data_IF_745896650021
#
_entry.id   IF_745896650021
#
_cell.length_a   1.000
_cell.length_b   1.000
_cell.length_c   1.000
_cell.angle_alpha   90.00
_cell.angle_beta   90.00
_cell.angle_gamma   90.00
#
_symmetry.space_group_name_H-M   'P 1'
#
loop_
_entity.id
_entity.type
_entity.pdbx_description
1 polymer ?
#
# COMPACT_ATOMS: atom_id res chain seq x y z
N UNK A 1 -14.48 -1.70 15.04
CA UNK A 1 -13.89 -2.71 14.01
C UNK A 1 -14.24 -4.23 14.62
N UNK A 2 -13.79 -4.85 13.41
CA UNK A 2 -13.64 -6.56 14.49
C UNK A 2 -12.19 -6.88 14.68
N UNK A 3 -11.86 -7.41 15.56
CA UNK A 3 -10.52 -7.78 16.68
C UNK A 3 -9.67 -7.87 15.04
N UNK A 4 -10.17 -9.06 14.29
CA UNK A 4 -9.28 -9.71 13.40
C UNK A 4 -8.38 -8.45 12.09
N UNK A 5 -9.37 -8.04 12.06
CA UNK A 5 -9.34 -6.50 11.50
C UNK A 5 -7.90 -5.47 12.37
N UNK A 6 -8.08 -5.13 13.62
CA UNK A 6 -7.49 -4.46 14.56
C UNK A 6 -5.80 -5.12 14.77
N UNK A 7 -5.77 -6.56 14.78
CA UNK A 7 -4.67 -7.05 14.94
C UNK A 7 -3.62 -7.09 13.53
N UNK A 8 -4.57 -7.12 12.25
CA UNK A 8 -4.02 -6.91 11.04
C UNK A 8 -3.27 -5.41 10.94
N UNK A 9 -4.14 -4.65 11.31
CA UNK A 9 -3.57 -3.30 11.19
C UNK A 9 -2.47 -3.03 12.53
N UNK A 10 -2.51 -3.75 13.62
CA UNK A 10 -1.47 -3.88 14.59
C UNK A 10 0.03 -4.29 13.95
N UNK A 11 -0.04 -5.79 13.27
CA UNK A 11 0.59 -6.03 12.37
C UNK A 11 1.15 -4.95 11.18
N UNK A 12 0.38 -4.58 10.52
CA UNK A 12 0.63 -3.61 9.46
C UNK A 12 1.70 -2.01 10.05
N UNK A 13 1.18 -1.50 10.99
CA UNK A 13 2.11 -0.30 11.84
C UNK A 13 3.39 -1.01 12.02
N UNK A 14 3.60 -2.13 12.82
CA UNK A 14 4.60 -2.76 13.20
C UNK A 14 5.94 -3.20 11.80
N UNK A 15 4.93 -3.50 10.62
CA UNK A 15 5.74 -3.31 9.17
C UNK A 15 6.30 -2.00 9.04
N UNK A 16 5.57 -1.10 9.23
CA UNK A 16 5.29 0.01 8.84
C UNK A 16 6.76 0.64 9.12
N UNK A 17 6.42 0.62 10.29
CA UNK A 17 7.61 1.48 11.57
C UNK A 17 9.32 0.91 11.47
N UNK A 18 9.28 -1.01 10.81
CA UNK A 18 10.54 -1.65 10.86
C UNK A 18 10.79 -1.22 9.16
N UNK A 19 9.94 -0.65 8.34
CA UNK A 19 10.31 -0.15 6.59
C UNK A 19 11.11 0.99 6.66
N UNK A 20 10.08 1.95 7.68
CA UNK A 20 10.42 3.18 7.43
C UNK A 20 11.81 4.52 7.62
N UNK A 21 11.88 4.82 6.45
CA UNK A 21 12.92 5.73 5.75
C UNK A 21 12.60 6.62 6.04
N UNK A 22 13.82 7.40 6.65
CA UNK A 22 14.16 8.96 7.45
C UNK A 22 13.91 9.64 6.25
N UNK A 23 13.26 10.79 6.83
CA UNK A 23 12.84 11.92 5.57
C UNK A 23 12.16 11.43 4.79
N UNK A 24 11.13 10.66 4.55
CA UNK A 24 10.22 10.92 4.00
C UNK A 24 8.42 10.69 4.86
N UNK A 25 7.95 11.88 4.22
CA UNK A 25 6.71 12.13 5.11
C UNK A 25 5.92 11.45 5.56
N UNK A 26 5.06 10.51 4.20
CA UNK A 26 4.25 9.82 3.91
C UNK A 26 4.36 8.39 5.24
N UNK A 27 5.46 7.85 5.33
CA UNK A 27 5.60 6.82 6.41
C UNK A 27 5.34 7.90 7.49
N UNK A 28 5.82 8.51 7.92
CA UNK A 28 5.43 9.12 9.35
C UNK A 28 3.54 9.58 9.80
N UNK A 29 3.17 9.89 8.54
CA UNK A 29 1.68 10.45 8.49
C UNK A 29 1.07 9.00 8.12
N UNK A 30 1.34 7.55 7.64
CA UNK A 30 0.82 6.56 7.79
C UNK A 30 1.04 5.88 8.72
N UNK A 31 2.34 5.58 9.85
CA UNK A 31 2.40 5.38 10.71
C UNK A 31 1.20 5.77 12.29
N UNK A 32 1.18 7.34 12.01
CA UNK A 32 0.19 8.20 12.49
C UNK A 32 -1.06 7.45 12.54
N UNK A 33 -1.71 7.60 11.11
CA UNK A 33 -2.89 7.72 10.75
C UNK A 33 -3.45 6.02 11.33
N UNK A 34 -2.65 4.93 11.27
CA UNK A 34 -2.30 3.61 11.96
C UNK A 34 -2.35 3.83 13.71
N UNK A 35 -1.95 4.47 14.50
CA UNK A 35 -2.39 4.74 15.64
C UNK A 35 -2.92 5.01 15.75
N UNK A 36 -4.07 6.39 15.43
CA UNK A 36 -5.25 6.90 15.72
C UNK A 36 -6.28 5.42 15.39
N UNK A 37 -6.16 4.81 13.94
CA UNK A 37 -7.19 3.67 13.71
C UNK A 37 -7.32 2.79 15.04
N UNK A 38 -5.72 1.75 15.97
CA UNK A 38 -6.43 1.66 17.14
C UNK A 38 -6.31 2.11 18.24
N UNK A 39 -5.99 3.13 18.40
CA UNK A 39 -6.61 3.95 19.70
C UNK A 39 -8.74 4.42 19.30
N UNK A 40 -9.02 4.12 18.12
CA UNK A 40 -10.33 5.47 17.86
C UNK A 40 -11.24 4.09 17.51
N UNK A 41 -10.23 2.86 17.19
CA UNK A 41 -11.15 1.55 16.46
C UNK A 41 -11.85 2.11 14.96
N UNK A 42 -11.95 3.10 14.74
CA UNK A 42 -12.48 3.67 13.49
C UNK A 42 -12.63 3.38 11.91
N UNK A 43 -13.50 3.33 11.10
CA UNK A 43 -13.46 2.76 10.10
C UNK A 43 -12.65 4.00 8.96
N UNK A 44 -13.22 5.36 9.75
CA UNK A 44 -12.82 6.34 9.12
C UNK A 44 -11.34 6.91 9.03
N UNK A 45 -10.64 6.27 10.20
CA UNK A 45 -8.85 6.26 10.49
C UNK A 45 -8.46 5.42 8.93
N UNK A 46 -8.79 4.29 9.42
CA UNK A 46 -8.03 3.12 8.68
C UNK A 46 -8.59 3.53 7.06
N UNK A 47 -9.76 4.73 6.27
CA UNK A 47 -9.43 4.90 5.40
C UNK A 47 -8.62 6.19 5.13
N UNK A 48 -8.46 6.80 6.12
CA UNK A 48 -7.45 8.02 6.05
C UNK A 48 -5.91 7.19 5.73
N UNK A 49 -5.60 6.19 6.49
CA UNK A 49 -3.83 5.11 6.49
C UNK A 49 -4.18 4.68 5.09
N UNK A 50 -5.55 4.35 4.82
CA UNK A 50 -4.83 3.74 3.09
C UNK A 50 -4.82 4.71 2.36
N UNK A 51 -5.38 5.99 2.08
CA UNK A 51 -5.14 7.33 0.92
C UNK A 51 -3.60 7.57 1.42
N UNK A 52 -3.33 7.40 2.48
CA UNK A 52 -1.49 7.62 2.95
C UNK A 52 -0.65 6.57 2.15
N UNK A 53 -1.01 5.48 2.50
CA UNK A 53 -0.60 4.14 1.95
C UNK A 53 -0.61 4.34 0.54
N UNK A 54 -1.59 4.43 -0.50
CA UNK A 54 -1.34 5.03 -1.86
C UNK A 54 -0.17 5.79 -2.60
N UNK A 55 -0.03 6.75 -1.43
CA UNK A 55 1.19 8.18 -1.91
C UNK A 55 1.92 7.41 -1.59
N UNK A 56 2.62 6.31 -1.21
CA UNK A 56 3.97 5.80 -0.43
C UNK A 56 4.08 5.18 -2.96
N UNK A 57 5.77 5.64 -2.49
CA UNK A 57 5.97 5.15 -4.02
C UNK A 57 6.10 3.28 -3.56
N UNK A 58 6.04 2.83 -5.08
CA UNK A 58 5.36 1.48 -5.38
C UNK A 58 7.35 0.55 -4.62
N UNK A 59 8.18 0.76 -4.58
CA UNK A 59 8.79 -0.04 -3.71
C UNK A 59 9.00 0.53 -2.37
N UNK A 60 8.51 1.38 -1.92
CA UNK A 60 8.05 1.34 -0.33
C UNK A 60 7.34 0.50 0.03
N UNK A 61 5.80 0.68 -0.60
CA UNK A 61 4.63 -0.24 -0.78
C UNK A 61 5.33 -1.61 -0.46
N UNK A 62 6.08 -2.64 -1.70
CA UNK A 62 6.57 -3.42 -1.36
C UNK A 62 6.99 -3.87 -0.61
N UNK A 63 8.06 -3.22 0.21
CA UNK A 63 8.79 -3.55 1.45
C UNK A 63 8.09 -3.69 2.41
N UNK A 64 6.76 -2.85 2.71
CA UNK A 64 5.96 -2.59 3.82
C UNK A 64 5.09 -4.22 3.44
N UNK A 65 5.11 -4.53 2.27
CA UNK A 65 3.63 -6.01 1.95
C UNK A 65 4.70 -7.05 2.53
N UNK A 66 5.79 -7.02 2.08
CA UNK A 66 6.73 -8.17 2.29
C UNK A 66 6.85 -8.46 4.07
N UNK A 67 7.05 -7.40 4.44
CA UNK A 67 7.44 -7.46 6.05
C UNK A 67 6.59 -7.21 7.02
N UNK A 68 5.26 -7.01 6.42
CA UNK A 68 4.00 -6.99 7.12
C UNK A 68 3.68 -8.50 6.92
N UNK A 69 3.56 -9.17 5.60
CA UNK A 69 3.11 -10.57 5.35
C UNK A 69 4.07 -11.47 6.16
N UNK A 70 5.54 -11.14 6.40
CA UNK A 70 6.31 -12.30 6.93
C UNK A 70 5.90 -11.92 8.64
N UNK A 71 5.43 -10.82 9.60
CA UNK A 71 4.96 -10.83 10.43
C UNK A 71 3.58 -11.59 10.49
N UNK A 72 2.97 -11.07 9.97
CA UNK A 72 1.31 -11.82 10.06
C UNK A 72 1.94 -13.61 10.15
N UNK A 73 2.72 -14.45 9.46
CA UNK A 73 2.74 -15.56 9.23
C UNK A 73 4.00 -15.57 10.59
N UNK A 74 4.38 -15.15 11.40
CA UNK A 74 5.39 -15.19 12.29
C UNK A 74 4.15 -15.38 13.46
N UNK A 75 3.16 -14.26 13.33
CA UNK A 75 2.52 -14.47 14.58
C UNK A 75 0.92 -15.56 14.28
N UNK A 76 1.05 -15.70 13.18
CA UNK A 76 -0.32 -17.28 13.13
C UNK A 76 0.58 -18.03 12.93
N UNK A 77 1.81 -18.06 13.24
CA UNK A 77 2.70 -19.32 13.27
C UNK A 77 2.73 -19.68 14.96
N UNK A 78 2.87 -18.56 15.70
CA UNK A 78 3.09 -18.36 17.30
C UNK A 78 1.58 -18.97 17.59
N UNK A 79 0.38 -18.15 17.17
CA UNK A 79 -0.81 -18.74 17.87
C UNK A 79 -0.97 -20.01 17.50
N UNK A 80 -0.49 -20.88 16.27
CA UNK A 80 -1.08 -22.47 15.75
C UNK A 80 -0.21 -22.95 16.48
N UNK A 81 1.26 -22.84 17.13
CA UNK A 81 1.81 -23.82 18.37
C UNK A 81 0.72 -23.05 19.15
N UNK A 82 -0.27 -24.62 19.48
CA UNK A 82 -0.87 -24.42 20.98
C UNK A 82 0.44 -24.42 21.81
N UNK A 83 0.36 -24.02 22.63
CA UNK A 83 0.61 -23.72 24.47
C UNK A 83 0.56 -24.98 25.25
N UNK A 84 0.51 -26.50 24.39
CA UNK A 84 0.46 -27.47 24.88
C UNK A 84 1.74 -28.05 26.15
N UNK A 85 1.40 -27.85 26.76
CA UNK A 85 1.68 -28.28 28.48
C UNK A 85 2.96 -28.14 28.90
N UNK A 86 3.25 -27.82 30.43
CA UNK A 86 2.73 -27.96 31.18
C UNK A 86 4.06 -27.50 32.67
N UNK A 87 3.96 -27.39 33.45
CA UNK A 87 5.04 -27.05 34.98
C UNK A 87 5.91 -27.81 34.77
N UNK A 88 7.20 -27.40 34.68
CA UNK A 88 8.62 -28.27 35.96
C UNK A 88 8.47 -27.42 36.76
N UNK A 89 7.25 -27.20 37.48
CA UNK A 89 8.17 -26.62 39.11
C UNK A 89 9.63 -27.31 40.01
N UNK A 90 10.47 -26.70 39.37
CA UNK A 90 11.60 -26.98 40.60
C UNK A 90 12.06 -27.78 41.17
N UNK A 91 13.30 -27.51 41.35
CA UNK A 91 14.07 -28.68 42.47
C UNK A 91 15.59 -27.64 42.60
N UNK A 92 16.17 -26.72 43.15
CA UNK A 92 16.70 -26.01 43.69
C UNK A 92 17.95 -26.55 44.22
N UNK A 93 19.27 -26.58 43.24
CA UNK A 93 20.17 -27.19 44.30
C UNK A 93 21.45 -26.36 43.61
N UNK A 94 22.15 -25.43 44.85
CA UNK A 94 23.40 -24.73 44.43
C UNK A 94 24.64 -25.59 44.59
N UNK A 95 25.67 -25.34 43.74
CA UNK A 95 27.20 -25.06 44.26
C UNK A 95 27.58 -24.17 42.64
N UNK A 96 28.05 -23.85 43.25
CA UNK A 96 28.98 -22.72 41.64
C UNK A 96 30.55 -22.89 41.77
N UNK A 97 31.04 -21.93 40.74
CA UNK A 97 32.65 -21.92 40.62
C UNK A 97 32.94 -23.02 39.69
N UNK A 98 33.92 -22.37 37.89
CA UNK A 98 34.07 -21.70 37.63
C UNK A 98 34.78 -21.79 36.37
N UNK A 99 34.84 -20.26 35.95
CA UNK A 99 35.34 -20.14 34.48
C UNK A 99 37.40 -20.01 34.34
N UNK A 100 37.90 -20.44 33.42
CA UNK A 100 37.35 -19.83 31.93
C UNK A 100 38.26 -20.61 30.96
N UNK A 101 38.39 -20.41 29.92
CA UNK A 101 38.70 -20.30 28.52
C UNK A 101 39.69 -21.55 27.75
N UNK A 102 39.41 -21.82 26.60
CA UNK A 102 40.56 -21.71 25.56
C UNK A 102 39.90 -21.99 24.38
N UNK A 103 40.51 -21.30 23.41
CA UNK A 103 40.12 -20.90 21.87
C UNK A 103 40.58 -22.07 20.88
N UNK A 104 39.65 -22.80 19.91
CA UNK A 104 39.99 -23.55 18.53
C UNK A 104 39.13 -23.19 17.87
N UNK A 105 39.57 -21.86 16.88
CA UNK A 105 39.99 -22.28 15.36
C UNK A 105 38.82 -23.01 14.36
N UNK A 106 38.47 -21.85 13.77
CA UNK A 106 37.82 -22.45 11.93
C UNK A 106 38.75 -23.63 11.51
N UNK A 107 38.52 -24.27 10.29
CA UNK A 107 38.43 -23.60 8.81
C UNK A 107 37.03 -24.29 8.12
N UNK A 108 36.21 -23.64 7.40
CA UNK A 108 36.38 -23.97 5.93
C UNK A 108 37.47 -24.35 4.95
N UNK A 109 37.71 -25.29 3.78
CA UNK A 109 36.72 -25.37 2.82
C UNK A 109 36.54 -26.65 2.50
N UNK A 110 35.83 -27.40 1.62
CA UNK A 110 36.38 -26.90 0.02
C UNK A 110 35.43 -28.01 -1.14
N UNK A 111 35.15 -27.96 -2.21
CA UNK A 111 34.11 -28.79 -3.17
C UNK A 111 35.68 -30.10 -3.98
N UNK A 112 35.55 -30.42 -4.87
CA UNK A 112 34.30 -30.96 -6.00
C UNK A 112 34.54 -32.11 -6.19
N UNK A 113 34.50 -32.42 -7.45
CA UNK A 113 33.91 -32.31 -8.64
C UNK A 113 33.07 -33.74 -9.33
N UNK A 114 31.95 -33.43 -10.46
CA UNK A 114 31.54 -34.66 -11.23
C UNK A 114 30.20 -35.64 -11.07
N UNK A 115 29.69 -36.19 -11.97
CA UNK A 115 29.93 -36.36 -13.22
C UNK A 115 28.11 -36.55 -14.30
N UNK A 116 28.26 -36.21 -14.84
CA UNK A 116 26.75 -36.55 -15.75
C UNK A 116 27.26 -37.54 -16.98
N UNK A 117 26.51 -38.48 -17.43
CA UNK A 117 25.30 -38.35 -18.65
C UNK A 117 24.41 -38.74 -18.65
N UNK A 118 23.36 -38.54 -19.24
CA UNK A 118 22.54 -39.45 -20.66
C UNK A 118 21.59 -40.76 -20.05
N UNK A 119 20.31 -39.89 -20.37
CA UNK A 119 19.63 -40.66 -21.40
C UNK A 119 17.95 -41.87 -21.08
N UNK A 120 16.77 -41.00 -21.45
CA UNK A 120 15.23 -42.00 -21.36
C UNK A 120 14.32 -40.97 -21.70
N UNK A 121 14.39 -40.41 -23.09
CA UNK A 121 13.29 -39.79 -23.79
C UNK A 121 11.72 -41.15 -24.25
N UNK A 122 10.96 -40.01 -23.94
CA UNK A 122 9.58 -41.22 -24.26
C UNK A 122 9.51 -40.73 -26.04
N UNK A 123 9.14 -41.52 -27.33
CA UNK A 123 8.64 -41.67 -28.43
C UNK A 123 7.63 -40.89 -28.96
N UNK A 124 7.12 -39.68 -29.71
CA UNK A 124 7.99 -39.80 -30.69
C UNK A 124 6.68 -39.76 -32.04
N UNK A 125 6.37 -38.75 -32.86
CA UNK A 125 5.51 -38.61 -34.11
C UNK A 125 5.85 -37.06 -34.62
N UNK A 126 6.42 -36.92 -35.06
CA UNK A 126 6.84 -36.96 -36.40
C UNK A 126 6.00 -35.69 -37.21
N UNK A 127 7.12 -34.99 -38.13
CA UNK A 127 6.33 -33.98 -38.93
C UNK A 127 7.06 -32.67 -38.93
N UNK A 128 7.76 -31.55 -38.58
CA UNK A 128 8.25 -31.65 -40.30
C UNK A 128 7.56 -30.49 -41.35
N UNK A 129 8.65 -29.19 -40.47
CA UNK A 129 8.73 -28.12 -41.63
C UNK A 129 8.72 -26.35 -40.93
N UNK A 130 10.09 -26.85 -40.98
CA UNK A 130 10.89 -25.30 -41.02
C UNK A 130 10.61 -23.65 -40.79
N UNK A 131 11.04 -23.14 -39.62
CA UNK A 131 10.91 -21.58 -39.60
C UNK A 131 9.81 -21.37 -39.55
N UNK A 132 9.67 -20.62 -37.73
CA UNK A 132 8.59 -19.94 -37.05
C UNK A 132 9.71 -18.96 -36.02
N UNK A 133 9.51 -17.54 -36.22
CA UNK A 133 10.60 -16.41 -35.37
C UNK A 133 10.73 -16.88 -34.08
N UNK A 134 11.52 -16.37 -33.55
CA UNK A 134 12.03 -14.99 -32.00
C UNK A 134 10.83 -14.22 -31.72
N UNK A 135 10.73 -14.64 -30.18
CA UNK A 135 10.28 -13.58 -29.25
C UNK A 135 9.22 -12.51 -29.47
N UNK A 136 8.77 -13.17 -28.84
CA UNK A 136 6.83 -12.24 -28.59
C UNK A 136 6.82 -10.88 -27.89
N UNK A 137 7.63 -10.07 -27.94
CA UNK A 137 7.14 -9.04 -27.80
C UNK A 137 7.74 -7.72 -28.86
N UNK A 138 8.30 -8.23 -30.20
CA UNK A 138 8.25 -7.41 -31.57
C UNK A 138 7.03 -8.05 -32.01
N UNK A 139 6.00 -8.97 -31.58
CA UNK A 139 5.11 -9.09 -32.25
C UNK A 139 3.87 -8.20 -31.93
N UNK A 140 4.12 -7.78 -30.45
CA UNK A 140 3.04 -7.16 -29.76
C UNK A 140 2.58 -6.08 -30.66
N UNK A 141 3.63 -4.94 -30.60
CA UNK A 141 3.82 -3.59 -31.20
C UNK A 141 2.97 -3.61 -32.91
N UNK A 142 2.98 -4.78 -33.72
CA UNK A 142 2.25 -4.61 -34.88
C UNK A 142 1.09 -4.72 -34.21
N UNK A 143 0.41 -5.03 -33.64
CA UNK A 143 -1.54 -4.72 -33.11
C UNK A 143 -2.12 -3.45 -32.81
N UNK A 144 -1.24 -2.53 -32.88
CA UNK A 144 -1.70 -1.08 -32.25
C UNK A 144 -2.26 -0.30 -33.53
N UNK A 145 -2.58 -0.96 -34.10
CA UNK A 145 -3.33 -0.20 -35.80
C UNK A 145 -4.56 -0.63 -36.26
N UNK A 146 -5.30 -1.16 -35.53
CA UNK A 146 -6.55 -1.38 -36.56
C UNK A 146 -7.54 -1.52 -34.89
N UNK A 147 -8.28 -0.06 -34.36
CA UNK A 147 -9.39 0.23 -33.80
C UNK A 147 -10.35 1.69 -33.94
N UNK A 148 -9.38 2.41 -35.05
CA UNK A 148 -10.16 3.17 -35.52
C UNK A 148 -11.40 2.96 -36.25
N UNK A 149 -12.60 2.89 -36.12
CA UNK A 149 -13.60 2.95 -36.25
C UNK A 149 -15.00 1.97 -36.42
N UNK A 150 -15.22 1.65 -35.56
CA UNK A 150 -16.81 1.52 -35.69
C UNK A 150 -17.71 2.26 -34.75
N UNK A 151 -18.49 3.34 -35.13
CA UNK A 151 -19.57 4.26 -35.29
C UNK A 151 -21.31 3.32 -35.40
N UNK A 152 -21.53 3.00 -34.15
CA UNK A 152 -23.51 2.63 -34.76
C UNK A 152 -23.62 4.53 -35.29
N UNK A 153 -24.65 4.27 -36.66
CA UNK A 153 -25.58 5.43 -36.87
C UNK A 153 -27.13 5.30 -36.53
N UNK A 154 -27.33 6.57 -36.20
CA UNK A 154 -28.68 6.89 -36.00
C UNK A 154 -28.80 7.48 -34.32
N UNK A 155 -28.88 8.37 -33.88
CA UNK A 155 -29.87 9.57 -33.51
C UNK A 155 -29.44 10.68 -33.06
N UNK A 156 -29.57 11.86 -34.26
CA UNK A 156 -30.36 13.10 -34.13
C UNK A 156 -31.77 12.97 -32.77
N UNK A 157 -31.21 13.74 -31.54
CA UNK A 157 -32.31 14.44 -30.89
C UNK A 157 -31.28 15.88 -30.48
N UNK A 158 -31.59 17.15 -30.91
CA UNK A 158 -30.99 17.84 -30.09
C UNK A 158 -32.18 18.07 -28.79
N UNK A 159 -31.98 17.93 -27.92
CA UNK A 159 -32.37 18.93 -26.89
C UNK A 159 -31.72 18.87 -25.40
N UNK A 160 -31.40 19.75 -24.53
CA UNK A 160 -31.26 20.52 -23.16
C UNK A 160 -30.68 19.57 -22.38
N UNK A 161 -29.99 19.23 -23.01
CA UNK A 161 -28.44 18.78 -21.34
C UNK A 161 -28.12 20.15 -21.15
N UNK A 162 -28.40 20.82 -19.97
CA UNK A 162 -27.45 22.14 -20.07
C UNK A 162 -26.10 21.67 -19.21
N UNK A 163 -25.21 22.27 -20.39
CA UNK A 163 -23.88 22.28 -20.25
C UNK A 163 -23.30 22.16 -18.97
N UNK A 164 -23.30 21.06 -18.33
CA UNK A 164 -22.75 21.09 -16.75
C UNK A 164 -21.71 22.45 -16.47
N UNK A 165 -20.78 22.83 -17.57
CA UNK A 165 -19.46 23.55 -17.42
C UNK A 165 -20.67 25.45 -17.40
N UNK A 166 -21.77 25.49 -18.12
CA UNK A 166 -22.19 26.32 -18.01
C UNK A 166 -23.08 26.64 -16.38
N UNK A 167 -23.66 25.17 -16.10
CA UNK A 167 -24.34 25.46 -14.60
C UNK A 167 -23.08 25.42 -13.79
N UNK A 168 -22.23 25.10 -13.96
CA UNK A 168 -21.42 25.39 -12.76
C UNK A 168 -20.74 26.99 -12.65
N UNK A 169 -20.40 27.21 -14.00
CA UNK A 169 -19.87 28.86 -14.37
C UNK A 169 -20.83 29.91 -13.54
N UNK A 170 -22.44 29.82 -13.56
CA UNK A 170 -23.22 29.94 -13.45
C UNK A 170 -23.18 30.40 -11.46
N UNK A 171 -23.12 29.17 -11.31
CA UNK A 171 -23.06 28.83 -9.75
C UNK A 171 -22.42 29.94 -9.24
N UNK A 172 -20.69 29.76 -9.45
CA UNK A 172 -19.58 30.48 -9.13
C UNK A 172 -19.92 31.86 -9.51
N UNK A 173 -21.04 32.30 -10.35
CA UNK A 173 -20.64 33.95 -10.33
C UNK A 173 -21.64 34.38 -9.57
N UNK A 174 -22.86 33.14 -9.17
CA UNK A 174 -23.62 33.35 -8.22
C UNK A 174 -23.33 33.97 -6.98
N UNK A 175 -22.33 32.99 -6.55
CA UNK A 175 -21.40 32.76 -5.36
C UNK A 175 -20.30 34.18 -4.80
N UNK A 176 -19.82 34.62 -5.97
CA UNK A 176 -19.17 35.67 -6.24
C UNK A 176 -19.92 37.36 -5.83
N UNK A 177 -21.18 37.37 -6.33
CA UNK A 177 -21.97 38.44 -6.39
C UNK A 177 -22.55 38.04 -4.90
N UNK A 178 -23.07 37.10 -4.39
CA UNK A 178 -23.36 37.00 -2.50
C UNK A 178 -22.19 37.13 -1.93
N UNK A 179 -21.20 36.74 -2.22
CA UNK A 179 -20.10 37.57 -1.36
C UNK A 179 -19.98 38.73 -0.97
N UNK A 180 -19.62 39.38 -2.60
CA UNK A 180 -19.66 40.87 -2.91
C UNK A 180 -20.65 41.64 -2.28
N UNK A 181 -21.81 41.07 -1.99
CA UNK A 181 -23.10 41.98 -1.42
C UNK A 181 -22.96 42.08 -0.10
N UNK A 182 -22.58 40.60 0.69
CA UNK A 182 -21.70 40.59 2.08
C UNK A 182 -20.93 41.47 2.35
N UNK A 183 -19.79 41.40 1.39
CA UNK A 183 -18.74 42.01 1.38
C UNK A 183 -19.03 43.58 1.43
N UNK A 184 -19.98 44.24 1.45
CA UNK A 184 -21.09 45.39 1.06
C UNK A 184 -21.90 45.68 1.75
N UNK A 185 -22.44 45.22 2.62
CA UNK A 185 -23.53 44.96 4.05
C UNK A 185 -22.59 45.18 5.05
N UNK A 186 -21.63 44.45 5.17
CA UNK A 186 -20.92 44.51 6.48
C UNK A 186 -20.01 45.88 6.31
N UNK A 187 -19.42 46.56 5.20
CA UNK A 187 -18.93 48.19 5.34
C UNK A 187 -20.14 49.05 5.62
N UNK A 188 -21.11 48.89 5.17
CA UNK A 188 -22.75 49.85 5.41
C UNK A 188 -23.06 49.70 6.97
N UNK A 189 -22.82 48.39 7.34
CA UNK A 189 -23.04 48.56 9.29
C UNK A 189 -22.49 48.76 9.71
N UNK A 190 -20.98 48.91 9.39
CA UNK A 190 -19.72 49.28 10.26
C UNK A 190 -19.59 50.80 10.67
N UNK A 191 -20.56 51.29 9.39
CA UNK A 191 -20.50 52.75 8.88
C UNK A 191 -21.74 53.25 10.24
N UNK A 192 -21.40 53.45 11.73
CA UNK A 192 -22.53 54.31 12.38
C UNK A 192 -21.35 56.02 12.42
N UNK A 193 -22.67 56.32 12.63
CA UNK A 193 -22.75 58.06 12.30
C UNK A 193 -21.41 58.37 13.78
N UNK A 194 -20.89 59.03 12.95
CA UNK A 194 -19.67 60.50 13.87
C UNK A 194 -20.17 61.08 14.32
N UNK A 195 -20.77 61.23 15.87
CA UNK A 195 -21.39 61.98 16.82
C UNK A 195 -19.85 62.75 17.06
N UNK A 196 -19.98 64.05 16.07
CA UNK A 196 -18.88 65.33 16.69
C UNK A 196 -19.29 65.37 18.12
N UNK A 197 -18.40 66.07 18.65
CA UNK A 197 -18.56 66.69 20.21
C UNK A 197 -17.44 67.58 20.43
N UNK A 198 -18.30 68.35 20.90
CA UNK A 198 -17.22 69.77 21.54
C UNK A 198 -16.26 69.61 22.32
#
# INVERSE_FOLDING_TARGET
MDRETLQAVGVLKRAVDEARVPGVLEFRLLSSALDRTLETEDLHELNEAKRVYETLDGECRTLVVERATTLARAEAAERRAPSGEVEAEIVPVAVPVTVPAAAVKSPSPELPPSELPAAGSPPGLRGGRTMRPATGFLAALNGVRSASRSRPPGQRTEDGTPDSRATAKSRLMAAVEERRESDQDARFHSGGPVTDRD
#
